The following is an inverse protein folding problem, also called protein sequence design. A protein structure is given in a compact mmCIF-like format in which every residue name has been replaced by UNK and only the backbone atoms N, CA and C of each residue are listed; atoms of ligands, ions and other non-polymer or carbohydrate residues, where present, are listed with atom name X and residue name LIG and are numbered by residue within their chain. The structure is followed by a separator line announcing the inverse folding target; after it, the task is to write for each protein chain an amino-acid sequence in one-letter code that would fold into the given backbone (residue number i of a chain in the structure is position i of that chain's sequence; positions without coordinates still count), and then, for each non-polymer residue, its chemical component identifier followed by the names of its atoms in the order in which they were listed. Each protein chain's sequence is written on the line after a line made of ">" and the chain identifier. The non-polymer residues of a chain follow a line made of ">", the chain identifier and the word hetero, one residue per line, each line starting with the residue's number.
data_IF_963697746167
#
_entry.id   IF_963697746167
#
_cell.length_a   1.000
_cell.length_b   1.000
_cell.length_c   1.000
_cell.angle_alpha   90.00
_cell.angle_beta   90.00
_cell.angle_gamma   90.00
#
_symmetry.space_group_name_H-M   'P 1'
#
loop_
_entity.id
_entity.type
_entity.pdbx_description
1 polymer ?
#
# COMPACT_ATOMS: atom_id res chain seq x y z
N UNK A 1 12.53 11.78 7.91
CA UNK A 1 11.41 12.19 8.21
C UNK A 1 11.45 11.67 9.52
N UNK A 2 10.12 12.07 10.26
CA UNK A 2 9.52 11.75 11.62
C UNK A 2 10.51 12.10 12.70
N UNK A 3 11.70 12.93 12.19
CA UNK A 3 13.09 13.27 13.15
C UNK A 3 13.45 12.09 13.55
N UNK A 4 13.47 10.90 12.90
CA UNK A 4 14.42 10.20 12.92
C UNK A 4 16.06 9.66 12.62
N UNK A 5 15.97 10.30 11.09
CA UNK A 5 17.45 10.20 10.66
C UNK A 5 18.29 8.67 10.27
N UNK A 6 17.85 7.97 9.89
CA UNK A 6 18.21 6.69 10.09
C UNK A 6 19.06 6.30 9.23
N UNK A 7 18.96 7.24 7.82
CA UNK A 7 20.24 6.85 6.69
C UNK A 7 22.01 7.15 7.90
N UNK A 8 22.06 6.44 8.48
CA UNK A 8 23.59 6.66 9.39
C UNK A 8 23.58 5.52 10.63
N UNK A 9 24.92 5.23 10.62
CA UNK A 9 25.19 4.06 11.64
C UNK A 9 24.40 4.62 13.01
N UNK A 10 24.39 5.49 13.69
CA UNK A 10 24.03 5.87 14.83
C UNK A 10 22.76 6.63 14.76
N UNK A 11 21.96 6.88 15.69
CA UNK A 11 20.67 7.60 15.48
C UNK A 11 20.18 7.96 16.91
N UNK A 12 19.75 8.99 17.22
CA UNK A 12 19.21 9.64 18.64
C UNK A 12 17.50 9.73 18.69
N UNK A 13 16.70 8.91 18.96
CA UNK A 13 15.48 9.29 18.99
C UNK A 13 15.07 8.92 20.68
N UNK A 14 13.62 9.70 20.46
CA UNK A 14 12.81 9.18 21.79
C UNK A 14 12.12 7.92 21.97
N UNK A 15 12.10 7.82 22.84
CA UNK A 15 11.92 6.16 23.39
C UNK A 15 10.65 5.99 23.14
N UNK A 16 9.38 6.90 23.11
CA UNK A 16 8.00 6.56 22.32
C UNK A 16 8.23 6.25 21.02
N UNK A 17 8.94 6.72 20.49
CA UNK A 17 9.34 6.58 18.38
C UNK A 17 9.98 5.29 18.39
N UNK A 18 10.17 4.66 19.15
CA UNK A 18 10.79 2.59 19.27
C UNK A 18 9.56 1.75 19.58
N UNK A 19 9.97 0.36 18.97
CA UNK A 19 8.97 -0.30 19.41
C UNK A 19 9.94 -1.61 19.54
N UNK A 20 10.05 -2.19 21.10
CA UNK A 20 10.93 -3.21 20.87
C UNK A 20 10.47 -4.80 20.30
N UNK A 21 11.46 -5.39 19.20
CA UNK A 21 10.73 -6.40 18.73
C UNK A 21 11.50 -7.65 19.04
N UNK A 22 11.58 -8.70 18.62
CA UNK A 22 12.43 -9.90 18.91
C UNK A 22 13.90 -9.84 18.04
N UNK A 23 14.99 -10.27 19.17
CA UNK A 23 16.19 -10.46 18.81
C UNK A 23 16.39 -11.50 17.90
N UNK A 24 15.22 -12.22 17.05
CA UNK A 24 15.61 -13.26 16.52
C UNK A 24 15.68 -12.79 14.88
N UNK A 25 14.76 -11.59 15.08
CA UNK A 25 14.13 -11.05 13.70
C UNK A 25 15.25 -10.26 13.34
N UNK A 26 15.30 -10.42 11.66
CA UNK A 26 15.91 -10.04 10.94
C UNK A 26 16.23 -8.50 10.25
N UNK A 27 17.00 -8.26 10.55
CA UNK A 27 16.69 -6.68 11.38
C UNK A 27 16.58 -5.83 9.10
N UNK A 28 17.51 -6.13 8.85
CA UNK A 28 17.37 -6.15 6.76
C UNK A 28 15.93 -6.41 6.43
N UNK A 29 15.30 -7.16 7.36
CA UNK A 29 14.24 -7.42 6.23
C UNK A 29 12.84 -6.55 7.50
N UNK A 30 13.04 -6.77 8.43
CA UNK A 30 11.93 -6.26 9.45
C UNK A 30 11.98 -4.56 9.55
N UNK A 31 13.01 -3.86 9.09
CA UNK A 31 12.72 -2.24 8.66
C UNK A 31 11.68 -2.21 7.93
N UNK A 32 11.16 -3.18 7.01
CA UNK A 32 10.53 -2.33 6.27
C UNK A 32 8.59 -2.42 7.11
N UNK A 33 8.72 -3.04 7.81
CA UNK A 33 7.72 -3.21 8.77
C UNK A 33 7.77 -1.67 9.61
N UNK A 34 8.56 -0.93 9.34
CA UNK A 34 8.93 0.53 9.99
C UNK A 34 7.58 1.61 9.39
N UNK A 35 7.09 1.59 7.92
CA UNK A 35 6.23 2.23 7.14
C UNK A 35 5.98 1.48 6.23
N UNK A 36 6.38 1.18 5.40
CA UNK A 36 5.31 1.08 3.64
C UNK A 36 4.56 -0.50 3.93
N UNK A 37 4.86 -1.65 4.64
CA UNK A 37 4.46 -2.99 4.84
C UNK A 37 3.29 -2.79 5.56
N UNK A 38 3.28 -2.33 7.04
CA UNK A 38 2.25 -1.78 8.09
C UNK A 38 1.20 -1.06 7.46
N UNK A 39 1.65 -0.11 6.45
CA UNK A 39 0.70 1.44 5.95
C UNK A 39 -0.42 0.64 5.08
N UNK A 40 0.36 -0.55 3.97
CA UNK A 40 -0.54 -1.42 3.27
C UNK A 40 -1.39 -2.25 3.87
N UNK A 41 -0.77 -2.92 5.17
CA UNK A 41 -1.94 -3.76 5.17
C UNK A 41 -2.60 -3.12 6.72
N UNK A 42 -2.34 -2.47 7.32
CA UNK A 42 -3.03 -1.81 8.04
C UNK A 42 -4.27 -0.74 7.49
N UNK A 43 -4.35 -0.36 6.44
CA UNK A 43 -5.02 0.51 5.31
C UNK A 43 -6.56 -0.56 5.38
N UNK A 44 -6.01 -1.93 4.92
CA UNK A 44 -6.99 -2.99 4.67
C UNK A 44 -7.50 -3.47 6.03
N UNK A 45 -6.94 -4.00 6.84
CA UNK A 45 -7.22 -4.89 7.91
C UNK A 45 -7.57 -3.79 9.46
N UNK A 46 -7.08 -2.22 9.60
CA UNK A 46 -7.39 -1.15 10.53
C UNK A 46 -8.60 -0.29 10.17
N UNK A 47 -7.95 0.45 8.93
CA UNK A 47 -9.03 1.58 8.90
C UNK A 47 -9.99 1.04 7.86
N UNK A 48 -10.02 0.46 6.65
CA UNK A 48 -11.19 0.01 5.94
C UNK A 48 -12.23 -1.10 6.69
N UNK A 49 -11.19 -1.93 7.21
CA UNK A 49 -11.55 -3.38 7.93
C UNK A 49 -12.50 -4.07 6.76
N UNK A 50 -11.92 -3.89 6.15
CA UNK A 50 -12.53 -5.08 4.65
C UNK A 50 -12.82 -6.17 4.93
N UNK A 51 -14.01 -6.69 4.64
CA UNK A 51 -14.84 -7.93 4.80
C UNK A 51 -14.47 -9.02 4.21
N UNK A 52 -14.75 -10.22 4.48
CA UNK A 52 -14.78 -11.40 4.29
C UNK A 52 -15.29 -11.77 2.82
N UNK A 53 -14.46 -11.79 1.78
CA UNK A 53 -15.60 -12.19 0.37
C UNK A 53 -15.08 -11.07 -0.61
N UNK A 54 -15.23 -9.23 -0.17
CA UNK A 54 -15.61 -8.04 -0.66
C UNK A 54 -14.58 -8.63 -1.72
N UNK A 55 -14.73 -7.25 -2.25
CA UNK A 55 -14.11 -7.05 -3.82
C UNK A 55 -13.24 -5.53 -3.40
N UNK A 56 -11.94 -5.65 -3.96
CA UNK A 56 -10.62 -4.77 -3.55
C UNK A 56 -10.29 -4.45 -4.67
N UNK A 57 -9.86 -2.99 -5.34
CA UNK A 57 -9.06 -2.55 -5.94
C UNK A 57 -8.07 -1.72 -5.16
N UNK A 58 -6.75 -2.12 -6.29
CA UNK A 58 -5.45 -1.01 -5.13
C UNK A 58 -4.99 -0.49 -6.74
N UNK A 59 -4.67 0.50 -6.16
CA UNK A 59 -4.00 1.52 -7.20
C UNK A 59 -2.62 1.84 -7.10
N UNK A 60 -1.57 1.40 -7.71
CA UNK A 60 -0.56 1.73 -7.71
C UNK A 60 0.52 0.29 -6.76
N UNK A 61 1.42 -0.43 -7.31
CA UNK A 61 1.89 -1.51 -7.05
C UNK A 61 3.56 -1.25 -6.75
N UNK A 62 3.77 -0.34 -5.64
CA UNK A 62 4.67 -0.16 -5.07
C UNK A 62 4.24 -0.79 -3.88
N UNK A 63 5.58 -0.80 -3.05
CA UNK A 63 5.74 -1.60 -1.53
C UNK A 63 4.51 -1.42 -0.76
N UNK A 64 3.74 -0.13 -0.82
CA UNK A 64 2.76 0.03 -0.02
C UNK A 64 1.57 -0.33 -0.82
N UNK A 65 1.04 -0.15 -2.00
CA UNK A 65 0.45 -1.36 -2.82
C UNK A 65 0.15 -2.66 -2.91
N UNK A 66 1.54 -3.23 -2.90
CA UNK A 66 1.64 -4.69 -2.60
C UNK A 66 1.26 -5.27 -1.66
N UNK A 67 1.73 -4.49 -0.26
CA UNK A 67 1.20 -4.56 0.55
C UNK A 67 -0.10 -4.49 1.10
N UNK A 68 -0.78 -3.94 0.52
CA UNK A 68 -2.28 -3.66 0.59
C UNK A 68 -3.11 -4.99 0.61
N UNK A 69 -2.37 -5.15 -1.02
CA UNK A 69 -3.01 -6.53 -2.00
C UNK A 69 -2.61 -8.03 -0.47
N UNK A 70 -1.31 -7.98 0.50
CA UNK A 70 -1.60 -8.78 1.44
C UNK A 70 -2.10 -8.92 2.36
N UNK A 71 -3.02 -7.34 2.84
CA UNK A 71 -3.74 -7.17 3.51
C UNK A 71 -5.16 -7.56 3.67
N UNK A 72 -5.50 -6.98 2.02
CA UNK A 72 -6.84 -7.61 1.21
C UNK A 72 -6.75 -9.82 1.32
N UNK A 73 -5.89 -9.95 0.92
CA UNK A 73 -5.78 -11.78 1.62
C UNK A 73 -6.17 -11.78 2.69
N UNK A 74 -4.80 -11.33 4.04
CA UNK A 74 -5.66 -11.74 5.00
C UNK A 74 -6.78 -11.50 5.61
N UNK A 75 -7.90 -10.40 5.19
CA UNK A 75 -9.13 -9.84 5.45
C UNK A 75 -9.77 -11.14 4.21
N UNK A 76 -9.26 -12.02 3.97
CA UNK A 76 -10.32 -13.01 3.17
C UNK A 76 -11.14 -12.28 1.63
N UNK A 77 -10.22 -11.09 1.60
CA UNK A 77 -11.23 -10.47 -0.07
C UNK A 77 -11.46 -11.74 -0.74
N UNK A 78 -12.70 -11.66 -1.71
CA UNK A 78 -13.25 -12.55 -2.85
C UNK A 78 -12.65 -12.20 -3.78
N UNK A 79 -12.25 -11.05 -4.21
CA UNK A 79 -11.94 -10.57 -5.46
C UNK A 79 -10.83 -9.53 -5.36
N UNK A 80 -9.63 -9.22 -6.05
CA UNK A 80 -8.37 -7.96 -5.63
C UNK A 80 -7.88 -7.73 -7.12
N UNK A 81 -8.15 -6.42 -7.62
CA UNK A 81 -7.58 -6.32 -8.67
C UNK A 81 -6.68 -5.14 -8.34
N UNK A 82 -5.20 -5.37 -9.02
CA UNK A 82 -4.26 -5.02 -9.18
C UNK A 82 -4.14 -3.77 -10.26
N UNK A 83 -4.22 -2.63 -10.11
CA UNK A 83 -3.88 -1.65 -11.35
C UNK A 83 -2.56 -1.19 -10.74
N UNK A 84 -1.71 -0.79 -12.39
CA UNK A 84 -0.87 -0.01 -12.44
C UNK A 84 -0.47 0.14 -14.02
N UNK A 85 0.46 1.24 -14.25
CA UNK A 85 0.78 1.54 -15.63
C UNK A 85 1.96 0.33 -16.02
N UNK A 86 3.05 0.22 -15.06
CA UNK A 86 3.82 -1.14 -15.42
C UNK A 86 3.50 -2.47 -14.90
N UNK A 87 3.40 -3.38 -16.05
CA UNK A 87 2.95 -4.28 -16.15
C UNK A 87 4.05 -5.42 -15.84
N UNK A 88 5.48 -5.30 -14.85
CA UNK A 88 6.45 -5.63 -14.84
C UNK A 88 6.19 -6.23 -13.27
N UNK A 89 5.04 -5.07 -12.55
CA UNK A 89 4.74 -5.42 -10.94
C UNK A 89 3.66 -6.61 -11.06
N UNK A 90 2.89 -7.04 -12.03
CA UNK A 90 1.68 -8.03 -12.37
C UNK A 90 2.26 -9.47 -11.44
N UNK A 91 3.50 -9.84 -12.14
CA UNK A 91 3.67 -11.34 -11.64
C UNK A 91 3.83 -11.39 -9.70
N UNK A 92 4.72 -10.07 -9.44
CA UNK A 92 4.40 -9.96 -8.23
C UNK A 92 3.22 -9.73 -7.22
N UNK A 93 2.46 -8.61 -7.54
CA UNK A 93 1.56 -8.77 -6.81
C UNK A 93 0.26 -10.28 -7.13
N UNK A 94 0.43 -10.76 -8.52
CA UNK A 94 -0.22 -12.32 -8.25
C UNK A 94 0.17 -13.34 -7.12
N UNK A 95 1.94 -13.34 -7.01
CA UNK A 95 2.19 -14.13 -6.19
C UNK A 95 1.99 -13.42 -4.73
N UNK A 96 1.33 -12.24 -4.25
CA UNK A 96 0.74 -11.85 -3.30
C UNK A 96 -0.45 -11.85 -3.29
N UNK A 97 -1.59 -12.32 -4.21
CA UNK A 97 -2.64 -12.57 -3.83
C UNK A 97 -3.32 -11.84 -4.58
N UNK A 98 -3.03 -11.33 -5.74
CA UNK A 98 -3.93 -10.27 -6.68
C UNK A 98 -4.45 -11.14 -7.73
N UNK A 99 -6.05 -11.38 -7.65
CA UNK A 99 -6.81 -12.16 -8.64
C UNK A 99 -6.88 -11.74 -10.24
N UNK A 100 -6.78 -10.30 -10.32
CA UNK A 100 -6.66 -9.66 -11.62
C UNK A 100 -5.86 -8.77 -11.47
N UNK A 101 -4.94 -8.43 -12.41
CA UNK A 101 -4.00 -7.15 -13.40
C UNK A 101 -5.04 -6.34 -14.23
N UNK A 102 -4.91 -5.35 -13.71
CA UNK A 102 -5.56 -4.04 -15.20
C UNK A 102 -4.40 -2.86 -14.92
N UNK A 103 -4.07 -2.80 -16.40
CA UNK A 103 -3.46 -1.59 -16.72
C UNK A 103 -4.50 -0.91 -17.84
N UNK A 104 -4.08 0.44 -16.79
CA UNK A 104 -5.09 1.88 -17.36
C UNK A 104 -4.71 1.94 -19.24
N UNK A 105 -3.55 1.67 -19.08
CA UNK A 105 -3.04 2.68 -20.50
C UNK A 105 -3.67 1.69 -21.81
N UNK A 106 -4.28 0.23 -21.16
CA UNK A 106 -4.68 -0.71 -22.17
C UNK A 106 -6.24 -0.42 -22.71
N UNK A 107 -6.52 1.02 -22.25
CA UNK A 107 -8.21 0.99 -22.40
C UNK A 107 -8.78 2.49 -22.79
N UNK A 108 -9.43 2.51 -23.52
CA UNK A 108 -9.63 3.55 -24.01
C UNK A 108 -10.59 4.42 -23.24
N UNK A 109 -11.36 4.00 -22.17
CA UNK A 109 -12.03 4.53 -21.19
C UNK A 109 -11.63 4.80 -19.97
N UNK A 110 -12.14 5.65 -18.96
CA UNK A 110 -11.61 5.86 -17.34
C UNK A 110 -11.53 4.54 -16.83
N UNK A 111 -10.61 4.43 -16.36
CA UNK A 111 -10.03 3.47 -15.65
C UNK A 111 -11.46 2.90 -14.28
N UNK A 112 -11.84 3.95 -14.03
CA UNK A 112 -13.00 3.67 -12.79
C UNK A 112 -14.45 2.95 -13.56
N UNK A 113 -14.06 3.44 -14.64
CA UNK A 113 -15.26 2.73 -15.53
C UNK A 113 -15.38 1.62 -15.88
N UNK A 114 -14.19 1.15 -16.42
CA UNK A 114 -13.74 -0.18 -16.65
C UNK A 114 -13.41 -1.14 -15.41
N UNK A 115 -13.53 -0.56 -14.53
CA UNK A 115 -13.29 -1.52 -13.29
C UNK A 115 -15.01 -1.52 -12.68
N UNK A 116 -15.75 -0.39 -13.09
CA UNK A 116 -17.27 -0.67 -12.75
C UNK A 116 -17.48 -2.41 -13.52
N UNK A 117 -16.94 -1.87 -14.49
CA UNK A 117 -17.55 -3.28 -16.06
C UNK A 117 -17.53 -4.04 -15.47
N UNK A 118 -15.82 -4.61 -15.13
CA UNK A 118 -15.46 -5.14 -15.06
C UNK A 118 -15.92 -6.41 -13.48
N UNK A 119 -16.08 -5.38 -12.46
CA UNK A 119 -16.96 -5.94 -11.15
C UNK A 119 -18.50 -5.83 -10.90
N UNK A 120 -18.66 -5.51 -12.11
CA UNK A 120 -20.41 -5.35 -12.38
C UNK A 120 -21.39 -4.60 -11.87
N UNK A 121 -20.55 -3.35 -11.16
CA UNK A 121 -20.95 -2.47 -10.18
C UNK A 121 -20.50 -1.82 -9.87
N UNK A 122 -18.69 -2.03 -9.40
CA UNK A 122 -17.74 -1.32 -8.65
C UNK A 122 -17.63 -2.41 -7.62
N UNK A 123 -16.44 -1.85 -7.05
CA UNK A 123 -15.64 -2.81 -6.03
C UNK A 123 -15.95 -2.23 -4.32
N UNK A 124 -16.27 -3.21 -3.59
CA UNK A 124 -16.28 -2.67 -2.05
C UNK A 124 -15.45 -1.60 -1.84
N UNK A 125 -14.25 -2.37 -1.76
CA UNK A 125 -13.32 -1.46 -1.40
C UNK A 125 -12.02 -0.93 -2.21
N UNK A 126 -11.67 0.43 -2.39
CA UNK A 126 -10.34 0.65 -3.22
C UNK A 126 -9.54 1.17 -2.52
N UNK A 127 -7.91 1.27 -2.79
CA UNK A 127 -7.31 2.21 -1.93
C UNK A 127 -6.04 2.61 -3.08
N UNK A 128 -5.66 3.90 -2.94
CA UNK A 128 -5.04 4.83 -3.61
C UNK A 128 -3.64 5.13 -2.92
N UNK A 129 -2.37 4.37 -3.51
CA UNK A 129 -1.44 3.85 -3.14
C UNK A 129 -0.39 4.72 -3.97
N UNK A 130 -0.49 5.65 -4.60
CA UNK A 130 0.19 6.11 -5.79
C UNK A 130 0.52 7.86 -5.00
N UNK A 131 -0.29 8.70 -4.38
CA UNK A 131 -0.40 10.25 -4.49
C UNK A 131 -1.02 10.87 -5.23
N UNK A 132 -1.07 10.38 -6.55
CA UNK A 132 -2.17 11.40 -7.62
C UNK A 132 -3.39 11.81 -7.14
N UNK A 133 -3.88 13.04 -7.11
CA UNK A 133 -4.96 13.45 -7.00
C UNK A 133 -6.27 12.83 -7.62
N UNK A 134 -6.24 13.08 -9.28
CA UNK A 134 -6.78 12.44 -10.02
C UNK A 134 -7.06 10.79 -10.08
N UNK A 135 -6.37 9.83 -9.77
CA UNK A 135 -6.38 8.45 -9.21
C UNK A 135 -7.19 8.38 -7.82
N UNK A 136 -6.83 9.21 -6.96
CA UNK A 136 -7.64 9.64 -5.93
C UNK A 136 -9.29 8.86 -6.07
N UNK A 137 -9.62 10.57 -7.00
CA UNK A 137 -10.91 10.34 -7.38
C UNK A 137 -11.22 9.31 -8.80
N UNK A 138 -10.34 8.42 -9.27
CA UNK A 138 -10.93 7.11 -10.13
C UNK A 138 -11.27 6.32 -9.12
N UNK A 139 -10.49 5.90 -8.18
CA UNK A 139 -10.53 4.99 -7.35
C UNK A 139 -11.72 5.22 -6.34
N UNK A 140 -12.32 6.84 -5.99
CA UNK A 140 -13.62 6.76 -5.13
C UNK A 140 -14.47 6.54 -6.18
N UNK A 141 -14.79 6.49 -7.49
CA UNK A 141 -15.63 6.82 -8.61
C UNK A 141 -15.62 4.98 -8.96
N UNK A 142 -14.74 4.18 -8.64
CA UNK A 142 -14.94 2.93 -8.95
C UNK A 142 -15.42 2.15 -7.84
N UNK A 143 -15.67 2.62 -6.76
CA UNK A 143 -16.32 1.68 -5.19
C UNK A 143 -18.05 1.71 -5.88
N UNK A 144 -18.69 0.73 -5.43
CA UNK A 144 -19.75 0.16 -5.36
C UNK A 144 -20.80 1.70 -5.03
N UNK A 145 -21.80 1.93 -5.79
CA UNK A 145 -23.19 2.75 -4.67
C UNK A 145 -23.49 1.87 -4.00
N UNK A 146 -23.85 3.03 -2.94
CA UNK A 146 -24.42 2.92 -2.24
C UNK A 146 -23.65 2.03 -0.70
N UNK A 147 -22.56 1.62 -0.98
CA UNK A 147 -21.52 0.95 0.57
C UNK A 147 -20.16 1.49 0.19
N UNK A 148 -19.83 1.28 -1.36
CA UNK A 148 -18.11 1.33 -1.56
C UNK A 148 -17.72 2.26 -0.72
N UNK A 149 -16.13 1.94 -0.34
CA UNK A 149 -15.27 2.84 0.45
C UNK A 149 -13.80 2.94 -0.18
N UNK A 150 -13.48 4.50 -0.39
CA UNK A 150 -12.24 4.38 -0.75
C UNK A 150 -10.95 4.66 0.03
N UNK A 151 -10.11 4.37 0.18
CA UNK A 151 -8.97 4.98 1.08
C UNK A 151 -7.79 5.63 0.17
N UNK A 152 -7.25 6.82 0.63
CA UNK A 152 -6.30 7.60 -0.23
C UNK A 152 -5.68 6.84 1.19
N UNK A 153 -3.91 6.65 0.41
CA UNK A 153 -2.95 6.32 0.72
C UNK A 153 -1.78 6.72 0.81
N UNK A 154 -2.10 7.38 -0.35
CA UNK A 154 -0.91 7.81 -1.46
C UNK A 154 -0.62 9.29 -0.69
N UNK A 155 0.69 9.45 -0.91
CA UNK A 155 0.79 11.30 -0.59
C UNK A 155 0.91 12.22 -1.93
N UNK A 156 0.04 13.12 -1.97
CA UNK A 156 -0.03 14.07 -2.98
C UNK A 156 1.23 14.92 -2.87
N UNK A 157 1.65 16.15 -3.69
CA UNK A 157 2.31 17.35 -4.00
C UNK A 157 1.64 18.61 -2.30
N UNK A 158 2.66 19.13 -2.28
CA UNK A 158 2.05 20.07 -1.60
C UNK A 158 1.32 21.05 -1.63
N UNK A 159 -0.15 21.15 -1.87
CA UNK A 159 -0.60 22.45 -2.14
C UNK A 159 -1.81 21.62 -3.37
N UNK A 160 -1.56 20.68 -3.51
CA UNK A 160 -2.65 19.54 -4.72
C UNK A 160 -4.22 19.54 -3.63
N UNK A 161 -5.00 19.75 -3.97
CA UNK A 161 -6.51 18.99 -3.78
C UNK A 161 -7.04 18.00 -4.50
N UNK A 162 -8.10 17.11 -3.36
CA UNK A 162 -8.86 16.27 -4.21
C UNK A 162 -10.39 16.91 -4.28
N UNK A 163 -10.73 16.78 -5.87
CA UNK A 163 -12.12 17.02 -6.22
C UNK A 163 -13.08 15.95 -6.22
N UNK A 164 -14.25 15.68 -6.21
CA UNK A 164 -15.05 14.86 -6.73
C UNK A 164 -16.91 16.17 -7.02
N UNK A 165 -17.34 15.28 -7.74
CA UNK A 165 -18.91 15.68 -7.53
C UNK A 165 -19.83 15.35 -6.18
N UNK A 166 -20.33 16.21 -5.82
CA UNK A 166 -21.16 15.50 -4.63
C UNK A 166 -22.10 14.62 -4.70
N UNK A 167 -22.60 13.86 -5.81
CA UNK A 167 -23.49 12.80 -6.34
C UNK A 167 -22.73 11.75 -5.75
N UNK A 168 -21.35 11.61 -5.93
CA UNK A 168 -20.19 10.45 -5.53
C UNK A 168 -20.47 10.01 -4.46
N UNK A 169 -20.51 10.67 -3.28
CA UNK A 169 -21.10 10.98 -2.00
C UNK A 169 -22.36 10.60 -1.88
N UNK A 170 -23.26 11.54 -1.83
CA UNK A 170 -24.76 11.42 -1.59
C UNK A 170 -25.48 10.09 -1.99
N UNK A 171 -24.63 9.43 -3.15
CA UNK A 171 -24.96 7.54 -3.42
C UNK A 171 -24.37 6.62 -2.48
N UNK A 172 -24.50 7.18 -1.37
CA UNK A 172 -23.66 6.10 -0.42
C UNK A 172 -21.73 5.82 -0.35
N UNK A 173 -21.09 6.45 -1.54
CA UNK A 173 -19.73 5.91 -1.61
C UNK A 173 -19.17 6.26 -0.13
N UNK A 174 -18.16 6.57 0.39
CA UNK A 174 -17.28 6.73 1.44
C UNK A 174 -15.99 6.53 1.07
N UNK A 175 -15.14 8.00 1.31
CA UNK A 175 -13.96 9.03 0.42
C UNK A 175 -12.98 9.12 2.18
N UNK A 176 -12.17 8.29 2.30
CA UNK A 176 -11.22 8.58 4.09
C UNK A 176 -9.36 7.97 3.67
N UNK A 177 -8.97 8.62 4.21
CA UNK A 177 -7.36 8.90 4.33
C UNK A 177 -7.46 7.36 5.23
N UNK A 178 -6.02 7.46 5.85
CA UNK A 178 -5.29 6.75 6.76
C UNK A 178 -3.92 7.25 6.74
N UNK A 179 -3.66 7.15 7.97
CA UNK A 179 -2.03 7.57 8.45
C UNK A 179 -1.17 6.16 8.74
N UNK A 180 -0.08 5.82 8.18
CA UNK A 180 0.27 4.50 8.96
C UNK A 180 -0.49 2.95 8.97
N UNK A 181 -1.45 3.17 7.82
CA UNK A 181 -2.16 1.85 7.90
C UNK A 181 -3.40 1.94 9.45
N UNK A 182 -3.51 3.20 10.13
CA UNK A 182 -4.18 3.04 11.37
C UNK A 182 -3.63 1.91 12.44
N UNK A 183 -2.22 2.14 12.16
CA UNK A 183 -1.29 1.42 13.09
C UNK A 183 -0.98 2.03 14.20
N UNK A 184 -1.42 1.53 15.67
CA UNK A 184 -0.60 1.94 16.84
C UNK A 184 0.61 1.35 16.96
N UNK A 185 1.57 1.86 16.58
CA UNK A 185 2.92 1.29 16.35
C UNK A 185 3.87 0.47 17.31
N UNK A 186 3.94 1.07 18.71
CA UNK A 186 4.39 0.38 19.59
C UNK A 186 3.47 -0.77 20.06
N UNK A 187 2.32 -1.04 19.90
CA UNK A 187 1.76 -2.43 20.11
C UNK A 187 1.74 -3.14 19.30
N UNK A 188 1.02 -2.64 17.88
CA UNK A 188 1.00 -3.89 16.95
C UNK A 188 2.10 -4.01 15.99
N UNK A 189 3.39 -3.18 15.77
CA UNK A 189 4.24 -3.40 15.13
C UNK A 189 5.27 -4.86 15.30
N UNK A 190 5.11 -4.93 16.94
CA UNK A 190 6.19 -6.42 17.05
C UNK A 190 5.21 -7.28 17.15
N UNK A 191 3.92 -7.84 16.89
CA UNK A 191 3.08 -8.47 16.19
C UNK A 191 3.02 -8.74 15.22
N UNK A 192 3.48 -7.67 13.70
CA UNK A 192 3.34 -8.11 12.29
C UNK A 192 4.64 -8.48 12.66
N UNK A 193 6.33 -8.20 13.50
CA UNK A 193 7.60 -8.70 13.36
C UNK A 193 7.09 -10.26 13.32
N UNK A 194 6.21 -10.98 14.94
CA UNK A 194 5.66 -12.15 14.75
C UNK A 194 5.00 -12.98 13.57
N UNK A 195 4.09 -12.25 13.11
CA UNK A 195 3.83 -12.76 11.93
C UNK A 195 4.61 -12.86 10.66
N UNK A 196 5.01 -11.88 10.48
CA UNK A 196 6.66 -11.96 9.64
C UNK A 196 7.76 -13.98 9.91
N UNK A 197 7.88 -13.72 11.25
CA UNK A 197 8.83 -15.00 11.31
C UNK A 197 7.92 -16.40 11.22
N UNK A 198 6.54 -16.16 11.41
CA UNK A 198 5.69 -17.44 11.21
C UNK A 198 5.19 -17.58 9.76
N UNK A 199 5.50 -16.68 8.59
CA UNK A 199 4.95 -16.59 7.54
C UNK A 199 3.89 -16.15 7.06
N UNK A 200 3.16 -15.22 7.94
CA UNK A 200 1.83 -15.08 7.57
C UNK A 200 1.71 -14.02 6.39
N UNK A 201 3.12 -12.44 6.95
CA UNK A 201 3.87 -11.58 6.59
C UNK A 201 4.85 -11.84 5.28
N UNK A 202 4.59 -11.91 4.44
CA UNK A 202 5.71 -12.20 3.25
C UNK A 202 6.25 -10.43 3.17
N UNK A 203 7.62 -10.30 3.51
CA UNK A 203 8.61 -9.22 3.39
C UNK A 203 9.73 -9.18 2.57
N UNK A 204 10.32 -10.47 2.21
CA UNK A 204 11.50 -10.60 1.45
C UNK A 204 11.06 -10.52 0.30
N UNK A 205 10.30 -10.87 -0.66
CA UNK A 205 9.47 -10.75 -2.53
C UNK A 205 9.89 -8.98 -2.50
N UNK A 206 9.58 -7.88 -1.07
CA UNK A 206 9.70 -6.82 -0.90
C UNK A 206 11.36 -6.43 -1.16
N UNK A 207 12.24 -6.86 -1.39
CA UNK A 207 13.57 -6.99 -1.28
C UNK A 207 14.31 -6.53 -3.14
N UNK A 208 13.89 -5.28 -3.76
CA UNK A 208 14.99 -5.46 -4.97
C UNK A 208 16.65 -5.56 -4.92
N UNK A 209 16.80 -4.56 -3.98
CA UNK A 209 17.78 -4.11 -3.94
C UNK A 209 18.43 -4.64 -2.33
N UNK A 210 19.55 -4.78 -2.59
CA UNK A 210 20.78 -4.49 -0.74
C UNK A 210 22.23 -3.53 -1.15
N UNK A 211 22.10 -2.78 -0.95
CA UNK A 211 23.68 -1.80 -1.11
C UNK A 211 23.99 -1.40 0.52
N UNK A 212 25.60 -0.83 0.29
CA UNK A 212 25.81 -0.08 1.63
C UNK A 212 25.44 1.62 1.19
N UNK A 213 25.58 2.49 2.34
CA UNK A 213 25.31 3.29 2.82
C UNK A 213 26.01 4.14 1.67
N UNK A 214 27.40 4.33 1.12
CA UNK A 214 28.16 4.66 0.25
C UNK A 214 27.16 4.49 -1.16
N UNK A 215 26.38 3.52 -1.64
CA UNK A 215 25.49 3.66 -2.75
C UNK A 215 23.64 4.43 -2.31
N UNK A 216 23.60 4.85 -1.65
CA UNK A 216 22.57 5.57 -1.10
C UNK A 216 21.63 6.53 -2.26
N UNK A 217 22.39 7.14 -3.04
CA UNK A 217 21.81 8.02 -4.26
C UNK A 217 21.72 7.22 -5.31
N UNK A 218 22.26 5.95 -5.24
CA UNK A 218 21.94 4.87 -6.76
C UNK A 218 20.50 3.84 -6.34
N UNK A 219 20.42 4.05 -5.05
CA UNK A 219 18.87 3.60 -4.75
C UNK A 219 17.52 4.64 -4.52
N UNK A 220 18.00 5.74 -4.33
CA UNK A 220 16.90 6.37 -4.76
C UNK A 220 16.98 6.92 -6.63
N UNK A 221 17.98 6.58 -7.64
CA UNK A 221 17.33 6.53 -8.62
C UNK A 221 17.10 5.59 -9.16
N UNK A 222 17.14 4.37 -8.65
CA UNK A 222 16.36 2.94 -8.84
C UNK A 222 14.98 3.51 -8.64
N UNK A 223 14.75 3.38 -7.33
CA UNK A 223 13.39 3.97 -7.21
C UNK A 223 12.78 5.21 -7.73
N UNK A 224 13.38 6.31 -8.46
CA UNK A 224 12.76 7.01 -9.21
C UNK A 224 12.80 6.49 -10.56
N UNK A 225 13.42 5.78 -11.29
CA UNK A 225 13.13 4.89 -12.17
C UNK A 225 12.15 3.94 -12.05
N UNK A 226 11.66 3.50 -11.38
CA UNK A 226 11.12 2.39 -10.98
C UNK A 226 11.24 1.03 -10.66
N UNK A 227 12.49 0.91 -10.69
CA UNK A 227 13.08 -0.34 -11.20
C UNK A 227 13.32 -1.24 -9.53
N UNK A 228 12.93 -0.54 -8.55
CA UNK A 228 13.23 -0.93 -7.28
C UNK A 228 11.83 -0.51 -6.74
N UNK A 229 10.88 -1.96 -5.82
CA UNK A 229 10.44 -1.75 -4.91
C UNK A 229 10.74 -1.30 -3.73
N UNK A 230 11.91 -1.89 -3.12
CA UNK A 230 12.64 -1.50 -1.72
C UNK A 230 13.95 -1.82 -2.23
N UNK A 231 14.91 -0.67 -1.62
CA UNK A 231 16.21 -0.95 -1.51
C UNK A 231 17.00 -0.99 -0.46
N UNK A 232 17.49 -1.89 0.61
CA UNK A 232 17.58 -2.01 2.03
C UNK A 232 19.27 -1.51 1.86
N UNK A 233 19.42 -0.39 2.46
CA UNK A 233 20.44 -0.10 3.24
C UNK A 233 21.65 -0.77 4.36
N UNK A 234 22.85 -1.22 4.11
CA UNK A 234 23.36 -1.57 4.74
C UNK A 234 24.39 -1.06 5.20
N UNK A 235 25.00 -1.10 6.55
CA UNK A 235 25.83 -0.29 7.34
C UNK A 235 27.31 -1.10 7.91
#
# INVERSE_FOLDING_TARGET
>A
YMGTSTFSEYTVLPEIAVAKVRKEAPLEKVCLLGCGITTGIGAVLNTAKVEPGASVAVFGLGGVGLSAIQGAVMAKAGRILAVDINEDKFELAKQLGATDCVNPGKYDDPIQDVIVELTGGGVDYSFECVGNVNLMRSALECCHKGWGESVIVGVAGAGQEISTRPFQLVTGRVWRGTAFGGCKGRSQLPGMVDQYLHGDIKIDEFITYTMPLEDINKAFDLMHEGKSIRSVIHF
#
